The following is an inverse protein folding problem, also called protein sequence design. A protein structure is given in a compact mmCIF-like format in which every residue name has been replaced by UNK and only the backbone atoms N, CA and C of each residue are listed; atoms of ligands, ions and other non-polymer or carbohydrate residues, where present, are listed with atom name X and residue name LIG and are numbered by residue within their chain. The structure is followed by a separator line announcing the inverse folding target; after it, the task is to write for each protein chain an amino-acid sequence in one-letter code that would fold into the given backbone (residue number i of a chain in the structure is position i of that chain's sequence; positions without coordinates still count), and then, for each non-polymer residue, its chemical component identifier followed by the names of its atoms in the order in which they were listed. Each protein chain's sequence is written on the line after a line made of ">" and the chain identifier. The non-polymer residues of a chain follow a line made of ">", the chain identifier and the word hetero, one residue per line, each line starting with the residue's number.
data_IF_411625903532
#
_entry.id   IF_411625903532
#
_cell.length_a   1.000
_cell.length_b   1.000
_cell.length_c   1.000
_cell.angle_alpha   90.00
_cell.angle_beta   90.00
_cell.angle_gamma   90.00
#
_symmetry.space_group_name_H-M   'P 1'
#
loop_
_entity.id
_entity.type
_entity.pdbx_description
1 polymer ?
#
# COMPACT_ATOMS: atom_id res chain seq x y z
N UNK A 1 -8.08 9.75 -0.62
CA UNK A 1 -7.66 8.76 -0.28
C UNK A 1 -8.96 7.41 -1.12
N UNK A 2 -8.54 6.33 -0.62
CA UNK A 2 -8.87 4.90 -1.64
C UNK A 2 -7.76 4.39 -2.28
N UNK A 3 -6.35 5.19 -2.70
CA UNK A 3 -5.89 4.58 -3.88
C UNK A 3 -5.03 5.14 -3.17
N UNK A 4 -3.33 4.70 -3.80
CA UNK A 4 -2.46 5.19 -3.78
C UNK A 4 -2.05 6.44 -4.84
N UNK A 5 -1.71 7.45 -4.20
CA UNK A 5 -0.97 9.08 -4.92
C UNK A 5 0.05 8.60 -5.90
N UNK A 6 0.14 8.70 -7.19
CA UNK A 6 1.41 8.59 -8.09
C UNK A 6 2.29 9.92 -7.51
N UNK A 7 3.81 9.75 -7.34
CA UNK A 7 4.46 10.66 -6.76
C UNK A 7 4.35 11.86 -7.84
N UNK A 8 4.47 11.40 -9.68
CA UNK A 8 4.16 12.68 -10.18
C UNK A 8 2.79 13.22 -10.23
N UNK A 9 1.93 12.67 -10.28
CA UNK A 9 0.99 13.23 -9.45
C UNK A 9 0.92 14.54 -8.10
N UNK A 10 1.53 13.82 -7.22
CA UNK A 10 1.69 14.51 -6.10
C UNK A 10 2.30 15.69 -6.17
N UNK A 11 3.66 16.11 -7.23
CA UNK A 11 4.33 16.75 -7.47
C UNK A 11 3.41 18.04 -8.27
N UNK A 12 2.85 17.71 -9.07
CA UNK A 12 1.61 18.04 -10.12
C UNK A 12 1.09 18.86 -9.04
N UNK A 13 0.22 18.48 -8.00
CA UNK A 13 -1.04 18.90 -7.52
C UNK A 13 -0.27 20.06 -6.13
N UNK A 14 1.55 20.03 -5.91
CA UNK A 14 2.01 20.79 -5.04
C UNK A 14 2.32 21.74 -5.91
N UNK A 15 2.70 21.41 -6.60
CA UNK A 15 3.07 22.77 -8.04
C UNK A 15 1.87 23.31 -7.95
N UNK A 16 0.85 23.52 -8.90
CA UNK A 16 -0.34 23.65 -8.64
C UNK A 16 -0.97 24.65 -7.31
N UNK A 17 -0.89 24.14 -6.29
CA UNK A 17 -1.46 24.78 -5.11
C UNK A 17 -0.45 25.63 -5.09
N UNK A 18 1.13 25.57 -5.18
CA UNK A 18 1.82 26.62 -4.67
C UNK A 18 1.91 28.05 -5.74
N UNK A 19 1.35 27.69 -7.17
CA UNK A 19 1.38 28.38 -8.07
C UNK A 19 -0.04 29.55 -7.92
N UNK A 20 -0.93 28.83 -6.95
CA UNK A 20 -2.06 29.84 -6.85
C UNK A 20 -1.97 30.28 -5.15
N UNK A 21 -1.01 30.12 -4.72
CA UNK A 21 -0.49 30.69 -3.77
C UNK A 21 -0.58 30.37 -2.61
N UNK A 22 -1.50 28.86 -2.39
CA UNK A 22 -1.26 28.01 -1.52
C UNK A 22 -0.04 27.80 -0.75
N UNK A 23 -0.44 28.02 0.81
CA UNK A 23 1.16 27.44 1.50
C UNK A 23 1.36 26.05 2.42
N UNK A 24 0.18 25.65 2.09
CA UNK A 24 -0.17 23.83 2.02
C UNK A 24 0.50 22.99 1.03
N UNK A 25 0.99 21.94 1.59
CA UNK A 25 1.36 20.93 0.23
C UNK A 25 0.22 19.45 0.56
N UNK A 26 0.38 18.58 -0.14
CA UNK A 26 -0.40 17.27 0.20
C UNK A 26 0.66 16.09 0.50
N UNK A 27 -0.32 16.13 1.45
CA UNK A 27 0.27 14.97 2.59
C UNK A 27 -0.25 13.74 2.18
N UNK A 28 0.57 12.43 2.13
CA UNK A 28 0.12 11.31 1.71
C UNK A 28 -0.43 10.53 3.36
N UNK A 29 -1.74 9.54 3.64
CA UNK A 29 -1.88 8.98 5.11
C UNK A 29 -2.74 7.14 5.08
N UNK A 30 -1.86 6.42 5.30
CA UNK A 30 -2.60 5.63 5.14
C UNK A 30 -3.14 5.33 6.21
N UNK A 31 -4.29 3.99 6.28
CA UNK A 31 -5.57 3.27 6.46
C UNK A 31 -6.57 2.20 6.31
N UNK A 32 -7.19 1.56 6.75
CA UNK A 32 -7.79 0.39 6.29
C UNK A 32 -9.45 0.57 7.54
N UNK A 33 -10.64 0.31 7.04
CA UNK A 33 -11.57 0.50 7.80
C UNK A 33 -11.26 -0.12 9.11
N UNK A 34 -10.36 -1.51 9.16
CA UNK A 34 -10.38 -2.34 10.64
C UNK A 34 -9.49 -1.74 11.43
N UNK A 35 -9.00 -0.08 10.71
CA UNK A 35 -8.12 0.49 12.21
C UNK A 35 -8.92 1.73 11.96
N UNK A 36 -10.33 2.02 11.53
CA UNK A 36 -11.26 3.25 11.89
C UNK A 36 -10.41 4.32 10.88
N UNK A 37 -10.18 3.94 9.54
CA UNK A 37 -9.78 4.76 8.67
C UNK A 37 -8.36 4.85 8.45
N UNK A 38 -7.34 5.60 9.97
CA UNK A 38 -6.37 6.45 9.32
C UNK A 38 -5.39 5.86 10.50
N UNK A 39 -4.59 5.71 10.03
CA UNK A 39 -2.99 4.96 11.24
C UNK A 39 -2.03 5.65 10.84
N UNK A 40 -1.96 6.17 9.78
CA UNK A 40 -0.16 7.16 9.96
C UNK A 40 -0.75 7.98 8.84
N UNK A 41 -0.07 9.23 8.71
CA UNK A 41 -0.21 10.29 8.04
C UNK A 41 1.32 10.85 7.73
N UNK A 42 2.06 11.29 6.64
CA UNK A 42 3.30 12.08 6.73
C UNK A 42 3.41 13.45 7.12
N UNK A 43 4.10 13.41 8.40
CA UNK A 43 4.16 15.00 9.43
C UNK A 43 4.57 15.80 8.16
N UNK A 44 4.28 17.69 8.90
CA UNK A 44 4.03 18.16 7.82
C UNK A 44 5.67 19.09 7.79
N UNK A 45 6.82 18.90 8.73
CA UNK A 45 7.92 19.20 8.30
C UNK A 45 8.67 18.47 8.13
N UNK A 46 8.39 17.11 8.38
CA UNK A 46 9.38 16.02 8.14
C UNK A 46 9.01 15.08 7.11
N UNK A 47 9.28 15.07 5.71
CA UNK A 47 8.76 14.54 4.87
C UNK A 47 9.48 13.62 4.02
N UNK A 48 9.00 12.25 3.79
CA UNK A 48 9.81 11.78 2.84
C UNK A 48 9.15 11.22 1.63
N UNK A 49 9.31 11.49 0.39
CA UNK A 49 8.38 11.18 -1.07
C UNK A 49 8.40 9.96 -1.18
N UNK A 50 6.89 9.51 -1.84
CA UNK A 50 5.94 8.12 -1.83
C UNK A 50 6.30 7.23 -0.58
N UNK A 51 6.47 8.18 0.95
CA UNK A 51 5.74 7.17 1.45
C UNK A 51 4.29 7.87 2.04
N UNK A 52 3.72 7.21 2.87
CA UNK A 52 2.80 7.17 3.41
C UNK A 52 2.87 7.65 4.63
N UNK A 53 3.70 8.04 5.64
CA UNK A 53 4.02 8.68 6.76
C UNK A 53 4.36 8.02 7.86
N UNK A 54 4.44 8.10 9.09
CA UNK A 54 4.68 7.75 9.92
C UNK A 54 3.43 7.77 11.08
N UNK A 55 3.65 6.25 11.61
CA UNK A 55 2.45 6.01 12.60
C UNK A 55 1.95 7.24 13.31
N UNK A 56 0.76 7.04 13.79
CA UNK A 56 -0.19 8.16 14.68
C UNK A 56 0.29 7.46 16.44
N UNK A 57 0.35 8.44 17.42
CA UNK A 57 0.37 8.08 18.54
C UNK A 57 -0.44 6.99 18.84
N UNK A 58 0.36 5.90 19.84
CA UNK A 58 -0.42 5.14 20.46
C UNK A 58 -0.42 3.72 19.45
N UNK A 59 0.14 3.87 17.73
CA UNK A 59 0.22 2.98 16.91
C UNK A 59 1.20 2.50 16.10
N UNK A 60 1.73 1.27 16.07
CA UNK A 60 2.68 0.46 16.14
C UNK A 60 2.57 -0.03 14.64
N UNK A 61 3.33 -0.09 13.83
CA UNK A 61 3.49 -0.69 12.86
C UNK A 61 5.35 -1.65 12.90
N UNK A 62 5.00 -2.71 12.12
CA UNK A 62 5.73 -3.90 11.44
C UNK A 62 5.49 -4.46 10.43
N UNK A 63 6.66 -4.70 9.99
CA UNK A 63 6.85 -5.61 8.28
C UNK A 63 6.75 -6.53 8.74
N UNK A 64 6.40 -8.11 8.08
CA UNK A 64 6.25 -9.35 8.36
C UNK A 64 6.45 -9.70 6.82
N UNK A 65 7.41 -11.06 6.69
CA UNK A 65 7.24 -12.07 6.19
C UNK A 65 5.56 -12.35 5.84
N UNK A 66 4.99 -12.46 4.48
CA UNK A 66 4.27 -12.90 4.26
C UNK A 66 3.46 -14.08 4.49
N UNK A 67 2.57 -14.01 4.99
CA UNK A 67 2.00 -15.36 5.52
C UNK A 67 2.63 -15.90 6.48
N UNK A 68 3.24 -15.24 7.45
CA UNK A 68 3.83 -15.65 9.01
C UNK A 68 3.65 -14.62 9.74
N UNK A 69 4.05 -14.26 11.28
CA UNK A 69 4.49 -13.46 12.42
C UNK A 69 5.70 -12.82 12.36
N UNK A 70 6.77 -13.08 11.50
CA UNK A 70 8.33 -13.32 11.46
C UNK A 70 8.49 -11.48 10.91
N UNK A 71 8.98 -10.61 11.96
CA UNK A 71 9.12 -9.47 11.10
C UNK A 71 10.32 -9.34 10.63
N UNK A 72 10.82 -8.88 9.35
CA UNK A 72 11.58 -8.51 8.75
C UNK A 72 12.82 -7.27 8.77
N UNK A 73 13.52 -6.90 8.41
CA UNK A 73 14.64 -5.86 8.65
C UNK A 73 13.79 -4.30 7.86
N UNK A 74 14.66 -3.50 8.03
CA UNK A 74 14.51 -2.19 7.21
C UNK A 74 14.76 -2.19 5.97
N UNK A 75 14.02 -1.64 5.14
CA UNK A 75 13.46 -1.56 3.73
C UNK A 75 13.68 -2.65 2.98
N UNK A 76 13.25 -4.05 3.95
CA UNK A 76 12.98 -4.93 3.29
C UNK A 76 11.26 -5.37 3.06
N UNK A 77 10.22 -5.39 1.82
CA UNK A 77 9.41 -5.79 1.90
C UNK A 77 8.48 -6.77 2.19
N UNK A 78 7.38 -6.55 3.19
CA UNK A 78 6.50 -7.98 3.92
C UNK A 78 5.46 -6.94 3.89
N UNK A 79 4.50 -7.41 4.69
CA UNK A 79 2.84 -7.50 5.01
C UNK A 79 2.85 -6.36 5.87
N UNK A 80 2.33 -5.31 5.66
CA UNK A 80 2.32 -4.33 6.94
C UNK A 80 1.05 -4.92 7.48
N UNK A 81 1.98 -5.06 9.43
CA UNK A 81 0.95 -5.10 9.99
C UNK A 81 0.88 -3.56 11.28
N UNK A 82 -0.57 -3.79 11.70
CA UNK A 82 -0.22 -2.67 12.71
C UNK A 82 -1.06 -3.01 13.76
N UNK A 83 -0.98 -2.91 15.21
CA UNK A 83 -1.85 -2.49 16.17
C UNK A 83 -1.80 -1.42 16.88
N UNK A 84 -2.51 -1.67 17.41
CA UNK A 84 -3.32 0.06 18.75
C UNK A 84 -4.75 -0.29 19.04
N UNK A 85 -5.16 1.19 20.04
CA UNK A 85 -6.60 1.30 20.32
C UNK A 85 -7.78 1.27 19.13
N UNK A 86 -7.50 1.64 17.76
CA UNK A 86 -8.14 1.90 16.93
C UNK A 86 -7.83 0.39 15.88
N UNK A 87 -7.57 0.04 16.35
CA UNK A 87 -7.84 -1.84 15.80
C UNK A 87 -9.02 -2.22 16.00
N UNK A 88 -9.92 -2.74 15.17
CA UNK A 88 -10.87 -2.97 15.31
C UNK A 88 -11.34 -4.43 15.89
N UNK A 89 -12.25 -5.01 16.96
CA UNK A 89 -12.41 -6.12 17.89
C UNK A 89 -12.52 -7.66 16.75
N UNK A 90 -13.19 -7.60 15.45
CA UNK A 90 -13.44 -8.20 14.61
C UNK A 90 -14.58 -8.13 13.58
N UNK A 91 -14.56 -9.09 12.51
CA UNK A 91 -15.88 -8.92 11.54
C UNK A 91 -16.99 -9.22 12.51
N UNK A 92 -17.63 -8.65 11.96
CA UNK A 92 -19.27 -8.90 12.61
C UNK A 92 -19.50 -10.53 11.91
N UNK A 93 -20.15 -11.39 13.06
CA UNK A 93 -20.67 -13.12 12.16
C UNK A 93 -19.17 -13.44 11.29
N UNK A 94 -18.52 -12.90 11.73
CA UNK A 94 -17.19 -14.00 10.81
C UNK A 94 -15.98 -13.96 11.03
N UNK A 95 -16.01 -15.13 12.32
CA UNK A 95 -14.40 -15.37 13.16
C UNK A 95 -13.59 -16.06 12.50
N UNK A 96 -13.94 -16.70 11.48
CA UNK A 96 -12.83 -17.25 10.54
C UNK A 96 -11.98 -15.89 9.58
N UNK A 97 -12.74 -14.77 9.46
CA UNK A 97 -11.83 -13.91 8.77
C UNK A 97 -11.20 -12.86 9.71
N UNK A 98 -11.74 -12.70 11.12
CA UNK A 98 -11.37 -12.59 11.81
C UNK A 98 -10.24 -12.86 12.23
N UNK A 99 -9.94 -14.43 12.62
CA UNK A 99 -8.62 -14.83 13.20
C UNK A 99 -7.80 -14.94 11.89
N UNK A 100 -8.23 -14.58 10.54
CA UNK A 100 -7.46 -14.92 9.73
C UNK A 100 -6.32 -13.44 9.27
N UNK A 101 -7.01 -12.55 9.72
CA UNK A 101 -6.80 -11.04 10.12
C UNK A 101 -6.12 -9.85 11.06
N UNK A 102 -6.71 -10.67 12.35
CA UNK A 102 -5.86 -10.36 13.68
C UNK A 102 -5.60 -11.37 14.25
N UNK A 103 -4.36 -11.75 13.65
CA UNK A 103 -2.95 -12.53 14.74
C UNK A 103 -2.64 -12.33 16.21
N UNK A 104 -2.51 -12.96 17.27
CA UNK A 104 -1.60 -12.89 18.26
C UNK A 104 0.17 -13.24 17.54
N UNK A 105 0.95 -12.04 17.81
CA UNK A 105 2.40 -12.59 17.47
C UNK A 105 2.94 -12.82 18.62
N UNK A 106 4.62 -13.52 18.54
CA UNK A 106 5.61 -13.73 19.82
C UNK A 106 5.70 -12.39 20.75
N UNK A 107 5.22 -11.20 20.51
CA UNK A 107 5.36 -9.80 21.29
C UNK A 107 4.64 -10.08 22.52
N UNK A 108 3.57 -10.95 22.37
CA UNK A 108 2.26 -10.76 23.20
C UNK A 108 1.31 -10.17 22.65
N UNK A 109 1.17 -9.38 22.19
CA UNK A 109 0.17 -8.74 20.90
C UNK A 109 -0.89 -8.78 19.80
N UNK A 110 -1.87 -8.56 19.78
CA UNK A 110 -2.06 -8.80 18.38
C UNK A 110 -2.17 -7.75 17.68
N UNK A 111 -1.95 -8.23 16.59
CA UNK A 111 -1.96 -7.25 15.24
C UNK A 111 -2.83 -7.67 14.08
N UNK A 112 -3.20 -6.62 13.30
CA UNK A 112 -3.98 -6.66 12.38
C UNK A 112 -3.24 -7.04 10.79
N UNK A 113 -3.50 -7.94 10.45
CA UNK A 113 -2.33 -8.41 9.35
C UNK A 113 -3.27 -7.76 8.06
N UNK A 114 -2.71 -6.49 7.08
CA UNK A 114 -4.18 -5.46 6.23
C UNK A 114 -3.72 -6.02 5.07
N UNK A 115 -3.13 -7.15 4.38
CA UNK A 115 -3.11 -7.45 2.77
C UNK A 115 -2.47 -6.81 2.31
N UNK A 116 -1.75 -6.24 2.75
CA UNK A 116 -0.98 -5.20 2.31
C UNK A 116 0.38 -5.10 2.03
N UNK A 117 0.99 -5.22 0.90
CA UNK A 117 2.60 -4.80 1.40
C UNK A 117 3.42 -3.74 1.15
N UNK A 118 4.62 -3.51 1.81
CA UNK A 118 5.07 -2.54 2.03
C UNK A 118 6.74 -2.68 3.05
N UNK A 119 7.25 -1.46 2.93
CA UNK A 119 8.49 -1.98 3.75
C UNK A 119 8.56 -0.54 4.39
N UNK A 120 9.54 -0.91 5.69
CA UNK A 120 9.62 0.29 6.78
C UNK A 120 10.92 1.12 6.57
N UNK A 121 11.32 1.96 6.52
CA UNK A 121 12.40 2.82 6.74
C UNK A 121 13.25 2.39 8.37
N UNK A 122 14.87 2.87 8.27
CA UNK A 122 15.12 3.36 9.95
C UNK A 122 14.69 4.17 10.60
N UNK A 123 14.00 5.51 9.81
CA UNK A 123 13.51 6.37 10.44
C UNK A 123 11.88 6.41 11.06
N UNK A 124 11.63 5.13 10.27
CA UNK A 124 9.66 4.66 11.00
C UNK A 124 9.17 5.09 9.78
N UNK A 125 9.97 5.49 8.58
CA UNK A 125 8.64 5.79 7.58
C UNK A 125 7.80 4.68 6.69
N UNK A 126 6.80 4.50 6.33
CA UNK A 126 6.38 3.40 5.56
C UNK A 126 6.22 3.56 4.00
N UNK A 127 6.33 2.73 3.25
CA UNK A 127 5.71 2.76 2.41
C UNK A 127 4.86 1.53 1.73
N UNK A 128 4.09 2.23 1.28
CA UNK A 128 2.96 1.23 0.50
C UNK A 128 3.43 0.72 -0.87
N UNK A 129 3.17 -0.45 -1.36
CA UNK A 129 3.69 -0.95 -2.28
C UNK A 129 2.33 -1.41 -3.32
N UNK A 130 1.51 -2.23 -2.39
CA UNK A 130 0.22 -2.74 -3.42
C UNK A 130 -0.32 -3.81 -2.23
N UNK A 131 -1.76 -4.22 -3.13
CA UNK A 131 -2.57 -5.11 -2.29
C UNK A 131 -1.62 -6.50 -2.37
N UNK A 132 -1.61 -7.55 -1.17
CA UNK A 132 -1.14 -8.96 -1.78
C UNK A 132 -1.90 -9.50 -2.74
N UNK A 133 -3.35 -9.59 -2.19
CA UNK A 133 -4.65 -10.10 -3.30
C UNK A 133 -4.36 -9.73 -4.52
N UNK A 134 -3.60 -8.48 -4.98
CA UNK A 134 -3.12 -7.96 -6.71
C UNK A 134 -2.04 -8.62 -7.10
N UNK A 135 -1.39 -9.22 -6.72
CA UNK A 135 -0.07 -9.52 -6.77
C UNK A 135 -0.48 -11.18 -7.77
N UNK A 136 0.31 -10.59 -8.66
CA UNK A 136 0.53 -12.35 -9.87
C UNK A 136 1.66 -12.91 -10.06
N UNK A 137 1.20 -14.51 -9.60
CA UNK A 137 2.24 -15.59 -9.91
C UNK A 137 2.10 -16.21 -11.25
N UNK A 138 3.42 -15.89 -11.59
CA UNK A 138 3.87 -16.04 -13.09
C UNK A 138 4.97 -16.93 -13.18
N UNK A 139 5.04 -18.19 -13.46
CA UNK A 139 5.98 -19.09 -13.87
C UNK A 139 7.20 -19.33 -12.54
N UNK A 140 6.36 -18.99 -11.28
CA UNK A 140 7.21 -18.74 -9.75
C UNK A 140 7.72 -17.61 -9.69
N UNK A 141 7.68 -16.67 -10.54
CA UNK A 141 8.18 -15.39 -10.05
C UNK A 141 6.58 -14.41 -9.46
N UNK A 142 6.71 -13.57 -8.47
CA UNK A 142 4.99 -12.63 -8.51
C UNK A 142 5.84 -11.41 -8.89
N UNK A 143 4.72 -10.90 -9.90
CA UNK A 143 4.87 -9.88 -10.38
C UNK A 143 3.96 -8.48 -9.70
N UNK A 144 3.49 -7.91 -9.47
CA UNK A 144 3.60 -6.19 -8.75
C UNK A 144 2.94 -5.74 -9.81
N UNK A 145 1.08 -5.67 -10.04
CA UNK A 145 0.73 -4.95 -11.41
C UNK A 145 0.93 -3.51 -10.78
N UNK A 146 1.01 -3.08 -10.29
CA UNK A 146 1.60 -1.09 -9.84
C UNK A 146 2.65 -1.34 -10.69
N UNK A 147 3.32 -1.62 -10.40
CA UNK A 147 4.47 -1.40 -10.58
C UNK A 147 4.51 -1.42 -12.75
N UNK A 148 4.10 -2.31 -13.03
CA UNK A 148 3.58 -2.56 -14.65
C UNK A 148 3.01 -1.29 -14.62
N UNK A 149 1.90 -1.28 -14.33
CA UNK A 149 0.26 0.13 -14.71
C UNK A 149 1.34 2.07 -14.62
N UNK A 150 2.65 1.95 -13.10
CA UNK A 150 3.40 2.95 -13.19
C UNK A 150 4.00 3.45 -14.60
N UNK A 151 4.52 1.95 -15.22
CA UNK A 151 5.41 2.23 -16.17
C UNK A 151 4.38 2.15 -17.72
N UNK A 152 3.47 1.69 -18.05
CA UNK A 152 2.70 1.57 -18.48
C UNK A 152 1.61 3.48 -18.95
N UNK A 153 1.49 3.91 -17.87
CA UNK A 153 1.20 5.01 -17.76
C UNK A 153 2.16 6.00 -17.44
N UNK A 154 2.85 6.17 -17.76
CA UNK A 154 4.20 6.68 -17.79
C UNK A 154 4.07 7.26 -19.30
N UNK A 155 3.68 6.90 -19.93
CA UNK A 155 3.95 6.68 -21.47
C UNK A 155 2.83 7.96 -22.36
N UNK A 156 3.21 8.89 -22.79
CA UNK A 156 2.43 10.15 -22.93
C UNK A 156 1.26 9.94 -23.54
N UNK A 157 1.16 8.60 -24.78
CA UNK A 157 -0.13 8.38 -24.94
C UNK A 157 -1.13 7.75 -24.24
N UNK A 158 -1.16 7.38 -22.81
CA UNK A 158 -1.59 6.71 -22.33
C UNK A 158 -2.70 7.46 -21.33
N UNK A 159 -3.54 6.68 -20.49
CA UNK A 159 -5.07 7.90 -19.82
C UNK A 159 -4.73 7.31 -18.66
N UNK A 160 -5.14 6.19 -18.78
CA UNK A 160 -4.71 4.73 -17.56
C UNK A 160 -4.41 3.87 -18.38
N UNK A 161 -4.11 2.80 -17.02
CA UNK A 161 -4.18 1.00 -17.03
C UNK A 161 -4.46 0.24 -16.35
N UNK A 162 -4.61 -0.68 -16.48
CA UNK A 162 -4.73 -1.72 -15.69
C UNK A 162 -4.63 -2.82 -16.04
N UNK A 163 -4.00 -3.43 -14.65
CA UNK A 163 -2.98 -4.71 -15.34
C UNK A 163 -3.45 -6.25 -13.48
N UNK A 164 -3.89 -7.17 -14.44
CA UNK A 164 -4.29 -8.02 -13.71
C UNK A 164 -3.90 -10.22 -14.31
N UNK A 165 -3.76 -10.48 -13.26
CA UNK A 165 -3.34 -12.15 -13.47
C UNK A 165 -4.60 -12.53 -14.45
N UNK A 166 -4.51 -13.39 -15.11
CA UNK A 166 -5.51 -14.02 -16.02
C UNK A 166 -4.86 -15.70 -15.80
N UNK A 167 -5.74 -16.61 -15.27
CA UNK A 167 -5.37 -18.28 -15.17
C UNK A 167 -4.69 -18.44 -16.22
N UNK A 168 -3.74 -19.19 -16.22
CA UNK A 168 -3.06 -19.92 -17.34
C UNK A 168 -2.61 -21.16 -16.55
N UNK A 169 -2.82 -22.18 -17.66
CA UNK A 169 -2.74 -23.85 -17.36
C UNK A 169 -0.90 -24.42 -16.96
N UNK A 170 0.04 -22.93 -17.83
CA UNK A 170 1.26 -23.78 -17.70
C UNK A 170 1.69 -22.36 -16.68
N UNK A 171 1.68 -21.13 -16.81
CA UNK A 171 2.47 -20.24 -15.86
C UNK A 171 1.69 -20.02 -14.70
N UNK A 172 0.69 -20.59 -14.26
CA UNK A 172 0.09 -20.37 -13.28
C UNK A 172 -1.17 -19.26 -13.51
N UNK A 173 -0.53 -18.09 -13.77
CA UNK A 173 -1.52 -16.90 -14.31
C UNK A 173 -0.25 -16.11 -15.48
N UNK A 174 -1.04 -15.83 -16.41
CA UNK A 174 -0.16 -14.49 -17.43
C UNK A 174 -0.77 -12.98 -16.60
N UNK A 175 0.40 -12.34 -17.15
CA UNK A 175 0.13 -10.72 -16.76
C UNK A 175 -0.63 -9.92 -18.32
N UNK A 176 -1.71 -9.25 -17.56
CA UNK A 176 -2.76 -8.69 -19.11
C UNK A 176 -2.74 -7.48 -18.52
N UNK A 177 -2.24 -6.48 -19.39
CA UNK A 177 -2.69 -5.19 -19.09
C UNK A 177 -3.85 -4.67 -20.09
N UNK A 178 -4.82 -3.99 -19.70
CA UNK A 178 -5.70 -2.87 -20.31
C UNK A 178 -5.48 -2.04 -19.82
N UNK A 179 -5.51 -0.92 -21.50
CA UNK A 179 -4.94 0.49 -21.46
C UNK A 179 -5.56 1.18 -22.02
N UNK A 180 -6.07 2.24 -21.67
CA UNK A 180 -6.93 3.42 -21.98
C UNK A 180 -5.96 4.45 -22.74
N UNK A 181 -6.18 5.05 -24.10
CA UNK A 181 -5.05 5.79 -24.46
C UNK A 181 -6.19 7.14 -24.33
N UNK A 182 -5.17 8.37 -24.54
CA UNK A 182 -6.09 9.50 -24.36
C UNK A 182 -6.76 10.27 -25.86
N UNK A 183 -7.18 11.16 -25.75
CA UNK A 183 -7.85 11.33 -26.82
C UNK A 183 -6.85 12.15 -28.05
N UNK A 184 -6.89 11.60 -29.14
CA UNK A 184 -6.20 11.60 -30.69
C UNK A 184 -5.05 10.61 -30.39
N UNK A 185 -5.08 9.89 -29.75
CA UNK A 185 -4.03 8.91 -30.00
C UNK A 185 -4.39 7.34 -30.56
#
# INVERSE_FOLDING_TARGET
>A
GGDSLSIVLNRKLDKFLKDHGATVQVREGYGTTECVTASCLTPKDFYKEGSIGIPYPDTYYKIVKVGTTEEVAYNQEGEICLCGPSVMLGYCNNEKETADTLKKHPDGYTWLHTGDLGKMDEDGFIYFSQRIKRMIITSGYNVYPSQVENIIDAHEAVSMSCVIGVKDPYKVQKVKAFVVLKAGF
#
